data_IF_631111811296
#
_entry.id   IF_631111811296
#
_cell.length_a   1.000
_cell.length_b   1.000
_cell.length_c   1.000
_cell.angle_alpha   90.00
_cell.angle_beta   90.00
_cell.angle_gamma   90.00
#
_symmetry.space_group_name_H-M   'P 1'
#
loop_
_entity.id
_entity.type
_entity.pdbx_description
1 polymer ?
#
# COMPACT_ATOMS: atom_id res chain seq x y z
N UNK A 1 -4.45 -26.70 -3.44
CA UNK A 1 -3.66 -25.64 -3.85
C UNK A 1 -4.15 -24.73 -4.16
N UNK A 2 -5.24 -24.75 -4.80
CA UNK A 2 -5.45 -23.13 -5.78
C UNK A 2 -6.17 -21.91 -5.07
N UNK A 3 -7.10 -22.26 -3.56
CA UNK A 3 -7.37 -21.70 -2.31
C UNK A 3 -6.57 -20.88 -1.36
N UNK A 4 -5.40 -21.58 -1.26
CA UNK A 4 -4.50 -20.72 -0.32
C UNK A 4 -3.58 -19.98 -0.62
N UNK A 5 -3.14 -19.70 -2.58
CA UNK A 5 -2.69 -18.85 -2.70
C UNK A 5 -3.12 -17.95 -3.61
N UNK A 6 -3.53 -16.48 -3.58
CA UNK A 6 -4.73 -15.39 -4.10
C UNK A 6 -3.55 -14.65 -4.86
N UNK A 7 -3.52 -14.71 -6.40
CA UNK A 7 -3.07 -14.15 -7.42
C UNK A 7 -3.92 -12.45 -7.77
N UNK A 8 -2.88 -11.95 -7.58
CA UNK A 8 -3.96 -10.16 -8.20
C UNK A 8 -4.28 -10.77 -9.35
N UNK A 9 -5.58 -9.82 -9.27
CA UNK A 9 -6.25 -9.39 -11.08
C UNK A 9 -5.52 -10.20 -11.63
N UNK A 10 -4.61 -8.79 -11.74
CA UNK A 10 -3.59 -7.92 -12.90
C UNK A 10 -2.93 -9.64 -13.29
N UNK A 11 -1.83 -10.39 -12.28
CA UNK A 11 -1.26 -11.62 -12.42
C UNK A 11 -2.48 -12.95 -13.14
N UNK A 12 -3.17 -13.04 -12.42
CA UNK A 12 -4.25 -13.87 -13.17
C UNK A 12 -4.51 -13.79 -14.74
N UNK A 13 -5.16 -12.40 -14.81
CA UNK A 13 -5.28 -11.92 -16.23
C UNK A 13 -4.68 -11.95 -17.06
N UNK A 14 -3.32 -11.72 -17.15
CA UNK A 14 -1.88 -11.92 -17.72
C UNK A 14 -1.57 -13.70 -18.05
N UNK A 15 -1.88 -14.63 -17.19
CA UNK A 15 -1.68 -15.78 -17.17
C UNK A 15 -3.02 -15.96 -18.18
N UNK A 16 -3.96 -16.02 -18.13
CA UNK A 16 -5.08 -16.23 -18.79
C UNK A 16 -5.11 -15.94 -20.07
N UNK A 17 -3.56 -14.56 -20.56
CA UNK A 17 -3.60 -14.03 -21.67
C UNK A 17 -2.56 -12.95 -21.65
N UNK A 18 -1.25 -13.62 -21.76
CA UNK A 18 0.04 -13.12 -21.49
C UNK A 18 0.29 -12.40 -23.07
N UNK A 19 -0.59 -12.35 -24.45
CA UNK A 19 0.03 -11.80 -25.51
C UNK A 19 -0.59 -10.46 -25.29
N UNK A 20 -1.88 -10.08 -24.54
CA UNK A 20 -2.66 -9.38 -25.00
C UNK A 20 -2.41 -7.94 -22.93
N UNK A 21 -1.81 -8.52 -21.98
CA UNK A 21 -1.74 -8.54 -20.84
C UNK A 21 -0.18 -8.38 -20.60
N UNK A 22 -0.08 -7.21 -19.30
CA UNK A 22 0.79 -7.04 -18.27
C UNK A 22 0.81 -7.52 -17.44
N UNK A 23 1.41 -8.10 -16.88
CA UNK A 23 1.58 -8.51 -15.61
C UNK A 23 2.00 -7.18 -14.26
N UNK A 24 1.65 -6.46 -14.81
CA UNK A 24 2.30 -4.69 -13.93
C UNK A 24 0.99 -4.50 -13.42
N UNK A 25 0.62 -4.85 -12.01
CA UNK A 25 -0.20 -3.50 -10.95
C UNK A 25 0.06 -2.43 -10.88
N UNK A 26 1.00 -1.91 -10.46
CA UNK A 26 2.17 -0.76 -10.30
C UNK A 26 3.14 -0.45 -10.57
N UNK A 27 3.42 0.69 -10.82
CA UNK A 27 5.10 1.20 -11.06
C UNK A 27 5.28 2.16 -10.62
N UNK A 28 6.48 2.63 -10.56
CA UNK A 28 7.34 3.83 -10.42
C UNK A 28 7.92 4.50 -11.28
N UNK A 29 7.82 5.95 -11.40
CA UNK A 29 8.32 7.02 -12.56
C UNK A 29 9.04 7.92 -11.48
N UNK A 30 10.76 8.37 -11.94
CA UNK A 30 11.17 9.41 -11.04
C UNK A 30 11.90 10.57 -12.32
N UNK A 31 10.96 11.17 -12.22
CA UNK A 31 10.92 12.65 -13.23
C UNK A 31 12.27 13.32 -13.12
N UNK A 32 13.16 13.33 -13.66
CA UNK A 32 14.24 13.89 -13.76
C UNK A 32 13.78 15.83 -13.94
N UNK A 33 14.37 16.66 -13.79
CA UNK A 33 14.24 17.84 -14.17
C UNK A 33 14.73 18.42 -15.85
N UNK A 34 14.69 17.69 -16.17
CA UNK A 34 14.68 18.19 -18.12
C UNK A 34 13.38 17.96 -18.85
N UNK A 35 12.90 18.81 -19.31
CA UNK A 35 12.10 18.08 -20.71
C UNK A 35 12.37 17.20 -21.57
N UNK A 36 13.49 17.21 -21.96
CA UNK A 36 14.15 15.89 -22.66
C UNK A 36 14.69 14.56 -21.69
N UNK A 37 15.46 13.74 -22.71
CA UNK A 37 15.88 12.49 -21.83
C UNK A 37 14.84 11.16 -21.45
N UNK A 38 15.89 10.06 -21.38
CA UNK A 38 14.82 8.73 -20.93
C UNK A 38 14.22 9.13 -19.80
N UNK A 39 14.59 10.23 -18.56
CA UNK A 39 13.44 9.92 -17.51
C UNK A 39 13.05 11.44 -17.52
N UNK A 40 13.14 12.07 -18.28
CA UNK A 40 13.14 13.50 -18.57
C UNK A 40 11.43 13.46 -18.52
N UNK A 41 10.49 15.14 -18.53
CA UNK A 41 9.34 15.14 -18.39
C UNK A 41 8.57 14.66 -19.45
N UNK A 42 8.81 15.11 -20.74
CA UNK A 42 8.37 13.91 -21.75
C UNK A 42 8.23 12.74 -21.92
N UNK A 43 9.83 12.03 -21.84
CA UNK A 43 9.16 10.81 -21.21
C UNK A 43 8.54 10.35 -20.01
N UNK A 44 8.32 11.03 -19.15
CA UNK A 44 7.24 10.35 -17.96
C UNK A 44 6.01 10.81 -18.45
N UNK A 45 5.55 11.16 -18.85
CA UNK A 45 4.34 11.37 -19.88
C UNK A 45 3.42 10.17 -20.81
N UNK A 46 4.62 9.82 -21.23
CA UNK A 46 4.86 8.58 -22.47
C UNK A 46 4.87 7.21 -21.52
N UNK A 47 5.65 7.64 -20.52
CA UNK A 47 5.43 6.63 -19.75
C UNK A 47 4.06 6.00 -18.76
N UNK A 48 3.51 7.00 -18.22
CA UNK A 48 2.94 7.39 -17.83
C UNK A 48 1.38 7.03 -18.35
N UNK A 49 1.13 7.42 -19.19
CA UNK A 49 0.30 6.69 -20.49
C UNK A 49 0.23 5.68 -20.68
N UNK A 50 1.51 4.93 -20.98
CA UNK A 50 1.70 3.69 -21.63
C UNK A 50 1.41 2.95 -20.63
N UNK A 51 1.68 2.97 -19.15
CA UNK A 51 1.50 2.13 -17.84
C UNK A 51 0.05 1.81 -17.59
N UNK A 52 -0.94 3.58 -17.87
CA UNK A 52 -2.52 3.36 -17.47
C UNK A 52 -3.37 2.89 -18.53
N UNK A 53 -3.20 3.22 -19.81
CA UNK A 53 -3.64 2.14 -20.99
C UNK A 53 -3.34 0.75 -20.72
N UNK A 54 -2.43 0.20 -19.96
CA UNK A 54 -2.52 -1.75 -19.91
C UNK A 54 -2.79 -1.31 -18.33
N UNK A 55 -3.40 -0.69 -17.72
CA UNK A 55 -3.98 -0.81 -16.04
C UNK A 55 -3.26 -0.86 -15.29
N UNK A 56 -1.88 -0.58 -15.29
CA UNK A 56 -1.15 -0.11 -14.05
C UNK A 56 -1.16 0.71 -13.58
N UNK A 57 -1.29 1.10 -12.20
CA UNK A 57 -1.65 2.53 -11.29
C UNK A 57 0.27 3.14 -11.71
N UNK A 58 0.22 4.01 -11.50
CA UNK A 58 1.86 5.09 -11.27
C UNK A 58 2.06 5.69 -10.37
N UNK A 59 2.98 5.56 -9.57
CA UNK A 59 3.58 6.63 -8.45
C UNK A 59 4.37 7.44 -9.62
N UNK A 60 3.92 8.97 -9.21
CA UNK A 60 5.28 9.59 -10.37
C UNK A 60 5.82 10.17 -9.14
N UNK A 61 7.23 10.36 -9.10
CA UNK A 61 7.84 11.15 -7.78
C UNK A 61 8.95 12.35 -8.40
N UNK A 62 8.17 13.65 -7.92
CA UNK A 62 8.32 15.25 -8.55
C UNK A 62 8.97 15.55 -7.79
N UNK A 63 10.14 15.15 -7.12
CA UNK A 63 10.88 15.93 -6.37
C UNK A 63 12.35 16.26 -6.57
N UNK A 64 13.02 15.69 -7.82
CA UNK A 64 13.94 16.59 -8.69
C UNK A 64 13.59 17.72 -9.53
N UNK A 65 13.02 17.61 -9.48
CA UNK A 65 11.73 19.13 -10.69
C UNK A 65 12.28 20.40 -9.13
N UNK A 66 12.93 21.26 -10.23
CA UNK A 66 12.70 22.95 -9.42
C UNK A 66 11.59 23.38 -9.24
N UNK A 67 11.90 24.33 -8.25
CA UNK A 67 10.61 24.78 -7.89
C UNK A 67 10.33 25.99 -8.52
N UNK A 68 8.83 26.28 -8.10
CA UNK A 68 8.08 27.37 -9.12
C UNK A 68 8.69 28.60 -8.84
N UNK A 69 8.97 29.30 -9.86
CA UNK A 69 9.38 30.34 -9.71
C UNK A 69 11.11 30.67 -10.19
N UNK A 70 11.53 29.08 -10.12
CA UNK A 70 12.80 29.06 -10.39
C UNK A 70 13.54 29.95 -12.23
N UNK A 71 14.33 31.14 -12.25
CA UNK A 71 14.73 31.13 -13.46
C UNK A 71 15.71 30.13 -14.19
N UNK A 72 15.46 29.99 -15.59
CA UNK A 72 16.70 29.38 -16.10
C UNK A 72 18.35 30.56 -16.96
N UNK A 73 17.53 31.06 -16.66
CA UNK A 73 18.84 32.21 -17.16
C UNK A 73 18.95 33.17 -17.90
N UNK A 74 17.73 32.30 -19.04
CA UNK A 74 17.10 32.59 -20.42
C UNK A 74 15.63 33.34 -20.51
N UNK A 75 15.73 33.93 -19.55
CA UNK A 75 14.49 34.59 -19.01
C UNK A 75 12.61 33.75 -19.23
N UNK A 76 13.18 32.73 -18.83
CA UNK A 76 12.03 31.05 -18.75
C UNK A 76 11.99 31.00 -17.32
N UNK A 77 10.77 30.90 -16.42
CA UNK A 77 10.49 30.53 -14.83
C UNK A 77 10.11 29.15 -15.34
N UNK A 78 10.40 28.36 -14.06
CA UNK A 78 9.84 27.12 -13.68
C UNK A 78 8.62 27.08 -13.13
N UNK A 79 7.41 26.47 -13.60
CA UNK A 79 6.23 26.28 -13.10
C UNK A 79 6.57 25.20 -11.36
N UNK A 80 7.20 23.81 -11.69
CA UNK A 80 7.15 23.82 -9.95
C UNK A 80 6.04 22.58 -10.55
N UNK A 81 6.71 21.37 -9.16
CA UNK A 81 6.27 20.14 -9.31
C UNK A 81 4.38 19.94 -9.50
N UNK A 82 3.97 21.00 -8.80
CA UNK A 82 2.30 21.01 -8.67
C UNK A 82 1.65 21.27 -10.00
N UNK A 83 2.58 22.37 -10.60
CA UNK A 83 1.65 22.59 -12.26
C UNK A 83 1.75 21.16 -12.96
N UNK A 84 3.04 20.69 -12.65
CA UNK A 84 3.51 19.10 -13.92
C UNK A 84 2.49 18.14 -13.11
N UNK A 85 1.80 18.23 -12.04
CA UNK A 85 0.80 17.34 -11.83
C UNK A 85 -0.16 17.55 -11.79
N UNK A 86 -0.79 18.41 -12.14
CA UNK A 86 -1.94 18.59 -13.01
C UNK A 86 -1.96 17.81 -14.77
N UNK A 87 -0.80 17.30 -15.20
CA UNK A 87 -0.54 16.65 -16.37
C UNK A 87 -1.16 15.51 -16.23
N UNK A 88 -0.70 14.98 -15.23
CA UNK A 88 -0.73 13.33 -14.78
C UNK A 88 -2.49 13.21 -14.04
N UNK A 89 -2.75 13.68 -13.43
CA UNK A 89 -4.01 13.95 -12.72
C UNK A 89 -5.01 14.22 -14.28
N UNK A 90 -4.86 14.92 -15.04
CA UNK A 90 -5.46 14.89 -17.00
C UNK A 90 -5.38 13.70 -17.65
N UNK A 91 -4.62 13.38 -17.65
CA UNK A 91 -3.90 11.83 -18.11
C UNK A 91 -5.01 10.72 -17.82
N UNK A 92 -4.60 10.66 -16.09
CA UNK A 92 -5.60 9.57 -15.58
C UNK A 92 -7.13 9.78 -15.59
N UNK A 93 -7.35 11.13 -15.93
CA UNK A 93 -8.95 11.35 -15.89
C UNK A 93 -9.17 10.64 -17.63
N UNK A 94 -8.74 11.03 -18.54
CA UNK A 94 -8.80 11.10 -20.02
C UNK A 94 -9.13 9.25 -20.55
N UNK A 95 -7.99 8.96 -19.90
CA UNK A 95 -7.18 7.36 -20.34
C UNK A 95 -8.16 6.43 -19.20
N UNK A 96 -8.75 6.96 -17.94
CA UNK A 96 -10.20 6.23 -17.75
C UNK A 96 -11.28 5.93 -18.31
N UNK A 97 -11.54 7.33 -18.88
CA UNK A 97 -12.61 7.17 -19.84
C UNK A 97 -12.61 6.71 -21.05
N UNK A 98 -11.27 6.19 -21.43
CA UNK A 98 -10.99 5.42 -22.77
C UNK A 98 -10.71 4.39 -22.98
N UNK A 99 -10.04 3.94 -21.64
CA UNK A 99 -9.09 2.73 -21.76
C UNK A 99 -10.25 1.78 -21.44
N UNK A 100 -9.40 0.38 -21.85
CA UNK A 100 -9.85 -1.24 -21.48
C UNK A 100 -9.71 -1.31 -19.93
N UNK A 101 -9.34 -0.44 -19.21
CA UNK A 101 -9.38 -0.86 -17.95
C UNK A 101 -9.65 0.94 -17.42
N UNK A 102 -10.55 0.57 -16.51
CA UNK A 102 -11.29 1.66 -15.82
C UNK A 102 -10.71 2.45 -14.59
N UNK A 103 -9.60 1.41 -14.02
CA UNK A 103 -9.53 1.81 -12.82
C UNK A 103 -7.77 2.11 -13.04
N UNK A 104 -7.29 2.79 -13.88
CA UNK A 104 -5.96 3.88 -13.49
C UNK A 104 -5.71 4.64 -12.11
N UNK A 105 -4.52 4.17 -11.73
CA UNK A 105 -4.38 5.10 -10.41
C UNK A 105 -3.35 5.96 -10.59
N UNK A 106 -2.85 7.32 -10.02
CA UNK A 106 -1.95 8.32 -10.04
C UNK A 106 -1.41 8.82 -8.79
N UNK A 107 -0.32 8.37 -8.78
CA UNK A 107 0.45 9.02 -6.95
C UNK A 107 1.18 10.33 -7.12
N UNK A 108 1.11 11.24 -6.94
CA UNK A 108 1.62 12.28 -7.05
C UNK A 108 2.70 12.25 -5.96
N UNK A 109 4.01 12.08 -5.84
CA UNK A 109 4.59 12.07 -4.22
C UNK A 109 6.01 13.04 -5.01
N UNK A 110 6.23 14.19 -3.62
CA UNK A 110 7.22 14.95 -3.57
C UNK A 110 7.59 14.69 -1.84
N UNK A 111 9.21 15.25 -1.69
CA UNK A 111 9.73 15.25 -0.64
C UNK A 111 9.68 16.01 0.35
N UNK A 112 9.42 15.93 1.67
CA UNK A 112 8.91 16.81 2.69
C UNK A 112 9.91 18.28 2.62
N UNK A 113 11.56 17.93 2.01
CA UNK A 113 11.85 19.36 2.60
C UNK A 113 12.08 20.02 0.90
N UNK A 114 11.24 19.77 0.05
CA UNK A 114 10.95 20.36 -1.32
C UNK A 114 10.81 21.94 -1.27
N UNK A 115 11.21 22.74 -2.04
CA UNK A 115 10.38 24.14 -1.72
C UNK A 115 9.63 24.74 -1.74
N UNK A 116 8.40 24.10 -2.74
CA UNK A 116 7.32 23.64 -3.09
C UNK A 116 6.08 23.19 -1.85
N UNK A 117 7.01 22.23 -1.47
CA UNK A 117 6.18 21.39 -0.56
C UNK A 117 4.85 21.93 0.29
N UNK A 118 4.79 23.32 0.79
CA UNK A 118 3.39 23.94 0.98
C UNK A 118 2.19 23.78 -0.45
N UNK A 119 2.85 24.15 -0.97
CA UNK A 119 1.72 24.89 -2.22
C UNK A 119 1.47 22.90 -2.46
N UNK A 120 1.96 22.32 -2.65
CA UNK A 120 1.51 20.94 -2.68
C UNK A 120 0.90 19.93 -1.80
N UNK A 121 0.93 20.57 -0.18
CA UNK A 121 0.09 19.70 0.56
C UNK A 121 -1.37 21.01 0.44
N UNK A 122 -1.38 22.03 -0.02
CA UNK A 122 -2.74 23.08 0.03
C UNK A 122 -3.28 23.46 -1.13
N UNK A 123 -2.49 22.60 -1.96
CA UNK A 123 -3.43 22.17 -3.41
C UNK A 123 -4.41 21.85 -3.39
N UNK A 124 -5.76 22.48 -3.76
CA UNK A 124 -7.23 22.04 -4.05
C UNK A 124 -7.61 20.75 -4.70
N UNK A 125 -8.05 19.68 -4.04
CA UNK A 125 -8.60 18.46 -5.05
C UNK A 125 -9.38 18.55 -5.98
N UNK A 126 -9.80 20.15 -6.02
CA UNK A 126 -10.21 20.27 -7.59
C UNK A 126 -9.13 20.39 -8.79
N UNK A 127 -8.09 20.68 -8.34
CA UNK A 127 -7.13 20.89 -9.56
C UNK A 127 -6.21 19.82 -9.79
N UNK A 128 -6.31 18.69 -8.56
CA UNK A 128 -5.67 17.56 -8.98
C UNK A 128 -7.39 16.45 -8.63
N UNK A 129 -7.96 16.33 -9.20
CA UNK A 129 -9.03 15.82 -9.38
C UNK A 129 -9.02 13.91 -9.68
N UNK A 130 -7.94 13.61 -10.06
CA UNK A 130 -7.90 12.40 -10.65
C UNK A 130 -6.19 12.22 -10.27
N UNK A 131 -5.70 12.48 -8.88
CA UNK A 131 -4.37 12.28 -8.75
C UNK A 131 -4.33 11.92 -7.35
N UNK A 132 -3.66 11.16 -6.45
CA UNK A 132 -3.88 10.83 -5.04
C UNK A 132 -2.32 11.47 -4.40
N UNK A 133 -1.44 12.27 -3.61
CA UNK A 133 -0.82 12.95 -3.10
C UNK A 133 0.26 12.25 -1.88
N UNK A 134 1.54 12.34 -1.82
CA UNK A 134 2.11 11.32 -1.18
C UNK A 134 3.21 12.36 -0.78
N UNK A 135 3.45 12.34 0.85
CA UNK A 135 4.28 13.18 0.99
C UNK A 135 5.82 12.16 1.99
N UNK A 136 7.16 12.20 0.90
CA UNK A 136 7.95 11.55 1.75
C UNK A 136 8.72 11.91 2.79
N UNK A 137 9.53 11.49 3.55
CA UNK A 137 10.16 12.00 4.66
C UNK A 137 10.94 10.85 5.38
N UNK A 138 11.77 11.50 5.92
CA UNK A 138 13.02 10.69 7.42
C UNK A 138 12.68 11.24 8.47
N UNK A 139 12.86 10.77 9.45
CA UNK A 139 12.69 11.17 10.48
C UNK A 139 13.37 12.96 10.94
N UNK A 140 14.49 12.65 10.81
CA UNK A 140 15.32 13.91 10.75
C UNK A 140 14.64 15.25 9.74
N UNK A 141 13.76 14.96 8.95
CA UNK A 141 13.33 15.94 8.35
C UNK A 141 12.14 16.01 8.54
N UNK A 142 11.59 14.77 8.91
CA UNK A 142 10.10 15.69 10.06
C UNK A 142 10.55 16.88 11.22
N UNK A 143 11.30 16.18 11.92
CA UNK A 143 12.22 17.25 12.79
C UNK A 143 12.45 18.79 12.40
N UNK A 144 13.51 18.67 11.42
CA UNK A 144 13.48 20.30 10.86
C UNK A 144 12.48 20.92 10.13
N UNK A 145 11.12 20.09 9.59
CA UNK A 145 10.01 20.78 9.01
C UNK A 145 9.35 21.75 10.35
N UNK A 146 9.30 22.81 8.83
CA UNK A 146 8.56 24.21 9.94
C UNK A 146 7.09 23.59 10.62
N UNK A 147 6.60 24.14 11.10
CA UNK A 147 5.23 24.26 12.08
C UNK A 147 3.96 24.26 11.05
N UNK A 148 4.27 24.84 10.15
CA UNK A 148 3.53 25.02 9.12
C UNK A 148 2.74 23.76 8.38
N UNK A 149 4.37 23.43 7.91
CA UNK A 149 4.41 22.10 7.35
C UNK A 149 3.89 21.44 7.70
N UNK A 150 4.24 20.59 9.45
CA UNK A 150 3.40 19.86 9.98
C UNK A 150 2.02 19.88 9.99
N UNK A 151 1.50 21.46 10.85
CA UNK A 151 0.33 21.30 10.65
C UNK A 151 -0.70 20.78 9.19
N UNK A 152 0.11 21.35 8.05
CA UNK A 152 -0.66 20.93 6.75
C UNK A 152 -0.60 19.31 6.50
N UNK A 153 0.28 18.72 6.93
CA UNK A 153 0.43 17.52 6.45
C UNK A 153 -0.92 16.89 7.59
N UNK A 154 -0.57 16.85 9.01
CA UNK A 154 -1.91 16.19 9.73
C UNK A 154 -3.27 16.47 9.32
N UNK A 155 -3.51 18.08 8.90
CA UNK A 155 -4.73 18.15 8.41
C UNK A 155 -5.21 17.25 7.06
N UNK A 156 -4.22 16.87 6.58
CA UNK A 156 -4.08 16.34 5.38
C UNK A 156 -4.43 14.84 5.31
N UNK A 157 -3.51 14.13 6.62
CA UNK A 157 -4.23 12.67 6.38
C UNK A 157 -5.48 12.73 7.34
N UNK A 158 -5.80 13.25 7.85
CA UNK A 158 -7.39 13.27 8.89
C UNK A 158 -8.34 13.75 7.58
N UNK A 159 -7.83 14.36 6.39
CA UNK A 159 -8.61 14.27 5.53
C UNK A 159 -8.36 13.25 4.19
N UNK A 160 -7.99 12.58 4.52
CA UNK A 160 -7.52 11.57 3.62
C UNK A 160 -6.88 12.33 2.54
N UNK A 161 -6.49 13.56 2.21
CA UNK A 161 -5.77 13.68 1.20
C UNK A 161 -4.19 13.55 0.69
N UNK A 162 -4.14 13.50 2.06
CA UNK A 162 -2.24 12.95 2.18
C UNK A 162 -2.32 11.68 2.80
N UNK A 163 -1.21 11.28 1.81
CA UNK A 163 -0.40 9.96 2.36
C UNK A 163 0.91 10.18 2.71
N UNK A 164 1.64 9.26 3.64
CA UNK A 164 3.01 9.37 4.00
C UNK A 164 3.57 8.28 3.36
N UNK A 165 4.89 8.17 3.30
CA UNK A 165 6.06 7.30 2.83
C UNK A 165 7.54 7.72 3.34
N UNK A 166 8.15 6.82 4.19
CA UNK A 166 9.37 6.93 4.35
C UNK A 166 10.17 6.11 3.21
N UNK A 167 11.25 7.60 3.38
CA UNK A 167 12.51 8.03 1.82
C UNK A 167 13.26 6.67 2.42
N UNK A 168 13.51 5.64 1.76
CA UNK A 168 14.26 4.18 1.69
C UNK A 168 15.49 4.37 0.70
N UNK A 169 15.85 3.35 0.94
CA UNK A 169 17.55 3.09 0.23
C UNK A 169 17.51 1.23 -0.49
N UNK A 170 17.92 1.28 -1.21
CA UNK A 170 18.15 -0.26 -1.30
C UNK A 170 19.66 -1.05 -0.77
N UNK A 171 20.12 -2.08 -0.42
CA UNK A 171 21.81 -2.62 0.40
C UNK A 171 22.46 -1.87 -0.71
N UNK A 172 22.37 -1.56 -1.84
CA UNK A 172 23.50 -0.81 -2.67
C UNK A 172 23.50 0.90 -2.46
N UNK A 173 22.67 1.26 -1.69
CA UNK A 173 22.34 2.65 -1.18
C UNK A 173 21.92 3.63 -1.93
N UNK A 174 21.32 2.85 -3.21
CA UNK A 174 20.43 3.76 -3.73
C UNK A 174 18.77 3.62 -3.55
N UNK A 175 18.37 4.58 -3.55
CA UNK A 175 17.09 5.37 -3.50
C UNK A 175 16.07 4.34 -4.22
N UNK A 176 15.14 3.89 -3.65
CA UNK A 176 14.02 3.14 -4.12
C UNK A 176 12.51 4.16 -3.04
N UNK A 177 11.78 4.04 -4.18
CA UNK A 177 10.48 4.96 -4.35
C UNK A 177 9.15 4.27 -4.07
N UNK A 178 8.67 4.31 -3.37
CA UNK A 178 7.30 3.87 -2.34
C UNK A 178 5.96 3.82 -4.03
N UNK A 179 5.48 2.79 -4.57
CA UNK A 179 4.35 2.41 -5.58
C UNK A 179 3.21 3.61 -5.22
N UNK A 180 1.76 3.07 -5.60
CA UNK A 180 0.94 3.87 -5.56
C UNK A 180 -0.08 3.02 -4.06
N UNK A 181 -0.12 2.20 -3.92
CA UNK A 181 -0.23 1.85 -2.66
C UNK A 181 0.84 1.51 -1.57
N UNK A 182 1.97 2.21 -1.95
CA UNK A 182 3.14 2.60 -0.72
C UNK A 182 3.41 1.48 -0.13
N UNK A 183 3.16 -0.06 -0.61
CA UNK A 183 3.69 -1.32 0.10
C UNK A 183 4.87 -2.40 -0.82
N UNK A 184 5.20 -1.78 -2.09
CA UNK A 184 6.59 -1.79 -2.50
C UNK A 184 7.39 -0.90 -2.87
N UNK A 185 8.64 -0.90 -2.92
CA UNK A 185 9.45 0.00 -3.36
C UNK A 185 10.53 -0.22 -4.14
N UNK A 186 10.14 0.66 -5.47
CA UNK A 186 10.66 0.36 -6.86
C UNK A 186 12.05 0.99 -7.08
N UNK A 187 12.66 0.73 -7.94
CA UNK A 187 13.09 1.83 -8.72
C UNK A 187 12.62 2.15 -9.84
N UNK A 188 13.46 3.65 -10.63
CA UNK A 188 12.28 3.95 -11.65
C UNK A 188 12.16 2.83 -12.48
N UNK A 189 10.33 3.36 -13.19
CA UNK A 189 10.64 2.31 -14.33
C UNK A 189 10.06 0.63 -13.62
N UNK A 190 10.40 0.36 -12.63
CA UNK A 190 10.38 -1.08 -11.73
C UNK A 190 8.86 -1.49 -11.10
N UNK A 191 8.78 -2.11 -11.75
CA UNK A 191 7.35 -3.25 -11.46
C UNK A 191 6.90 -3.88 -10.60
N UNK A 192 5.80 -3.99 -9.66
CA UNK A 192 5.38 -4.92 -8.72
C UNK A 192 4.70 -6.34 -9.03
N UNK A 193 4.85 -7.61 -9.05
CA UNK A 193 3.98 -9.16 -9.06
C UNK A 193 4.00 -9.33 -8.05
N UNK A 194 2.97 -9.48 -7.63
CA UNK A 194 2.23 -9.70 -6.13
C UNK A 194 1.36 -10.94 -6.10
N UNK A 195 1.27 -11.82 -5.29
CA UNK A 195 0.24 -12.98 -4.93
C UNK A 195 0.35 -12.57 -2.73
N UNK A 196 -0.87 -12.94 -2.80
CA UNK A 196 -1.08 -13.23 -1.66
C UNK A 196 -1.18 -15.04 -0.77
N UNK A 197 -0.41 -15.21 0.02
CA UNK A 197 -1.34 -15.94 0.95
C UNK A 197 -2.70 -16.16 2.01
N UNK A 198 -3.49 -16.84 1.23
CA UNK A 198 -5.07 -16.98 2.54
C UNK A 198 -5.36 -17.58 3.73
N UNK A 199 -4.56 -17.19 4.24
CA UNK A 199 -4.37 -17.41 5.80
C UNK A 199 -5.22 -18.18 6.72
N UNK A 200 -6.67 -17.83 6.53
CA UNK A 200 -8.02 -18.32 6.49
C UNK A 200 -8.38 -19.79 6.01
N UNK A 201 -7.71 -20.09 4.67
CA UNK A 201 -8.14 -21.49 4.18
C UNK A 201 -7.70 -22.75 4.58
N UNK A 202 -6.29 -22.34 4.90
CA UNK A 202 -5.63 -23.94 4.97
C UNK A 202 -5.68 -24.08 6.68
N UNK A 203 -4.86 -24.94 6.76
CA UNK A 203 -4.79 -25.08 8.59
C UNK A 203 -3.15 -24.71 8.98
N UNK A 204 -2.60 -24.70 10.05
CA UNK A 204 -1.80 -24.01 10.58
C UNK A 204 -0.87 -24.77 9.74
N UNK A 205 -0.44 -26.08 9.43
CA UNK A 205 0.35 -27.54 9.02
C UNK A 205 0.64 -26.64 7.75
N UNK A 206 -0.79 -26.17 6.94
CA UNK A 206 -0.37 -25.95 5.52
C UNK A 206 0.40 -24.95 4.63
N UNK A 207 0.46 -23.70 6.26
CA UNK A 207 1.03 -22.53 5.77
C UNK A 207 2.74 -22.12 5.41
N UNK A 208 3.40 -22.99 5.97
CA UNK A 208 4.46 -22.92 5.32
C UNK A 208 4.87 -23.39 3.90
N UNK A 209 4.07 -24.33 3.85
CA UNK A 209 4.43 -25.04 2.33
C UNK A 209 4.04 -23.97 1.25
N UNK A 210 2.43 -23.53 1.88
CA UNK A 210 1.91 -22.21 0.95
C UNK A 210 2.51 -21.00 0.96
N UNK A 211 3.13 -20.97 2.22
CA UNK A 211 4.41 -19.99 1.69
C UNK A 211 5.38 -19.56 0.65
N UNK A 212 5.93 -21.50 0.38
CA UNK A 212 7.06 -22.16 -0.20
C UNK A 212 6.48 -21.59 -1.22
N UNK A 213 5.46 -22.63 -2.20
CA UNK A 213 5.10 -22.50 -2.92
C UNK A 213 4.34 -21.42 -3.77
N UNK A 214 3.62 -20.48 -3.12
CA UNK A 214 3.38 -18.60 -3.69
C UNK A 214 4.61 -18.07 -4.15
N UNK A 215 5.93 -17.79 -2.72
CA UNK A 215 7.14 -17.68 -3.28
C UNK A 215 7.90 -18.34 -4.59
N UNK A 216 7.84 -19.15 -4.87
CA UNK A 216 8.21 -20.61 -5.90
C UNK A 216 7.44 -20.02 -6.91
N UNK A 217 6.44 -19.72 -7.22
CA UNK A 217 5.29 -19.26 -8.30
C UNK A 217 5.34 -17.98 -8.90
N UNK A 218 6.24 -16.68 -7.68
CA UNK A 218 5.88 -15.31 -7.94
C UNK A 218 7.03 -15.55 -8.97
N UNK A 219 8.55 -16.04 -8.38
CA UNK A 219 9.42 -16.26 -8.80
C UNK A 219 9.83 -17.03 -10.37
N UNK A 220 8.89 -18.01 -10.18
CA UNK A 220 8.95 -18.07 -11.54
C UNK A 220 8.15 -17.38 -12.73
N UNK A 221 6.97 -16.76 -11.95
CA UNK A 221 6.39 -15.89 -12.98
C UNK A 221 7.48 -14.75 -13.39
N UNK A 222 8.02 -14.20 -12.61
CA UNK A 222 9.15 -12.82 -12.86
C UNK A 222 9.98 -13.27 -13.31
N UNK A 223 10.30 -14.94 -14.09
CA UNK A 223 11.32 -14.75 -15.04
C UNK A 223 10.64 -14.72 -16.07
N UNK A 224 9.32 -15.11 -16.62
CA UNK A 224 8.55 -14.72 -17.29
C UNK A 224 7.62 -13.55 -17.77
N UNK A 225 7.74 -12.92 -17.61
CA UNK A 225 7.11 -11.40 -17.47
C UNK A 225 7.48 -10.26 -18.88
N UNK A 226 8.40 -10.61 -19.29
CA UNK A 226 8.97 -10.64 -20.74
C UNK A 226 9.07 -8.62 -20.57
N UNK A 227 8.72 -7.87 -19.07
CA UNK A 227 8.29 -6.74 -19.58
C UNK A 227 8.88 -5.70 -20.04
N UNK A 228 10.44 -5.57 -20.02
CA UNK A 228 11.55 -5.07 -20.82
C UNK A 228 11.51 -5.00 -22.34
N UNK A 229 10.92 -5.78 -23.05
CA UNK A 229 10.45 -6.04 -24.02
C UNK A 229 9.43 -5.07 -24.76
N UNK A 230 8.60 -4.24 -23.66
CA UNK A 230 7.95 -3.34 -24.31
C UNK A 230 9.32 -1.92 -24.21
N UNK A 231 10.35 -1.62 -23.79
CA UNK A 231 11.21 -0.65 -23.46
C UNK A 231 10.97 0.25 -22.76
N UNK A 232 9.24 0.06 -22.21
CA UNK A 232 9.09 1.12 -20.74
C UNK A 232 9.49 0.76 -19.29
N UNK A 233 9.70 -0.59 -19.12
CA UNK A 233 10.18 -1.27 -17.87
C UNK A 233 11.26 -1.35 -17.66
N UNK A 234 11.90 -1.68 -16.58
CA UNK A 234 13.26 -1.89 -16.34
C UNK A 234 13.36 -3.74 -16.58
N UNK A 235 14.84 -4.45 -17.04
CA UNK A 235 14.83 -5.96 -17.30
C UNK A 235 14.79 -6.87 -16.07
N UNK A 236 14.29 -8.11 -16.43
CA UNK A 236 14.18 -8.45 -14.86
C UNK A 236 15.47 -8.65 -14.09
N UNK A 237 16.35 -8.75 -14.47
CA UNK A 237 17.83 -8.48 -14.38
C UNK A 237 18.27 -8.05 -13.46
N UNK A 238 17.86 -6.55 -13.39
CA UNK A 238 17.85 -5.45 -12.19
C UNK A 238 16.84 -5.69 -11.95
N UNK A 239 15.70 -5.37 -11.95
CA UNK A 239 14.59 -5.35 -11.20
C UNK A 239 14.34 -6.96 -10.46
N UNK A 240 14.94 -7.06 -9.25
CA UNK A 240 15.20 -8.50 -8.76
C UNK A 240 14.08 -8.16 -7.44
N UNK A 241 12.61 -8.50 -7.81
CA UNK A 241 11.86 -8.07 -6.91
C UNK A 241 10.74 -9.09 -6.93
N UNK A 242 9.64 -9.28 -5.68
CA UNK A 242 8.22 -10.02 -6.18
C UNK A 242 7.69 -9.66 -5.02
N UNK A 243 6.50 -9.85 -4.63
CA UNK A 243 5.53 -8.84 -3.54
C UNK A 243 4.81 -10.25 -2.70
N UNK A 244 5.07 -11.25 -2.16
CA UNK A 244 4.69 -12.21 -1.31
C UNK A 244 3.78 -11.38 -0.88
N UNK A 245 2.59 -11.52 -0.32
CA UNK A 245 1.75 -10.70 0.77
C UNK A 245 1.39 -12.03 1.79
N UNK A 246 -0.14 -11.54 2.44
CA UNK A 246 -1.13 -12.30 3.36
C UNK A 246 -2.22 -11.72 3.53
N UNK A 247 -3.29 -12.32 3.14
CA UNK A 247 -4.91 -12.14 3.22
C UNK A 247 -5.58 -12.95 4.00
N UNK A 248 -6.42 -12.56 4.94
CA UNK A 248 -7.74 -13.31 5.49
C UNK A 248 -7.26 -13.36 7.19
N UNK A 249 -6.15 -12.61 7.45
CA UNK A 249 -5.88 -12.94 8.97
C UNK A 249 -7.10 -13.31 9.84
N UNK A 250 -8.28 -11.70 9.95
CA UNK A 250 -8.91 -12.14 11.06
C UNK A 250 -9.73 -13.41 10.80
N UNK A 251 -9.83 -13.79 9.94
CA UNK A 251 -10.92 -15.34 9.17
C UNK A 251 -9.64 -16.73 10.04
N UNK A 252 -8.09 -16.54 10.23
CA UNK A 252 -7.57 -17.39 11.01
C UNK A 252 -7.83 -17.03 12.26
N UNK A 253 -7.69 -16.09 12.74
CA UNK A 253 -7.61 -15.98 14.31
C UNK A 253 -9.15 -16.36 14.95
N UNK A 254 -10.24 -15.75 13.63
CA UNK A 254 -11.45 -16.65 14.27
C UNK A 254 -12.10 -17.77 14.42
N UNK A 255 -10.86 -18.65 13.19
CA UNK A 255 -10.99 -19.89 13.37
C UNK A 255 -10.26 -20.91 14.35
N UNK A 256 -9.16 -20.30 14.85
CA UNK A 256 -8.21 -21.02 15.72
C UNK A 256 -8.89 -20.09 16.61
N UNK A 257 -9.43 -19.50 17.16
CA UNK A 257 -10.24 -18.78 18.69
C UNK A 257 -9.53 -17.80 19.32
N UNK A 258 -8.58 -17.44 18.41
CA UNK A 258 -7.78 -16.17 18.95
C UNK A 258 -7.72 -14.75 19.06
N UNK A 259 -8.13 -14.04 19.93
CA UNK A 259 -8.02 -12.54 19.56
C UNK A 259 -7.16 -11.41 18.74
N UNK A 260 -7.12 -10.59 18.34
CA UNK A 260 -6.47 -9.65 17.47
C UNK A 260 -5.12 -9.56 19.16
N UNK A 261 -5.67 -9.28 20.23
CA UNK A 261 -4.84 -8.82 21.46
C UNK A 261 -4.18 -10.12 21.69
N UNK A 262 -4.53 -11.38 21.59
CA UNK A 262 -3.61 -12.26 22.20
C UNK A 262 -2.55 -12.71 21.33
N UNK A 263 -2.68 -12.53 19.95
CA UNK A 263 -2.23 -12.57 18.97
C UNK A 263 -1.01 -11.48 18.81
N UNK A 264 -1.09 -10.17 18.91
CA UNK A 264 -0.12 -9.05 19.56
C UNK A 264 0.67 -9.61 19.95
N UNK A 265 0.03 -9.66 21.72
CA UNK A 265 0.65 -10.40 22.34
C UNK A 265 1.97 -11.81 22.27
N UNK A 266 1.13 -12.65 21.55
CA UNK A 266 2.32 -13.85 21.15
C UNK A 266 3.26 -13.08 20.31
N UNK A 267 3.04 -12.09 19.06
CA UNK A 267 4.10 -11.44 17.77
C UNK A 267 4.88 -10.86 19.23
N UNK A 268 4.38 -10.01 20.22
CA UNK A 268 5.79 -9.58 20.90
C UNK A 268 6.70 -10.64 21.75
N UNK A 269 5.93 -11.21 22.41
CA UNK A 269 6.89 -12.34 23.30
C UNK A 269 8.21 -13.47 22.14
N UNK A 270 7.42 -13.60 20.85
CA UNK A 270 8.69 -13.59 19.88
C UNK A 270 9.53 -12.79 19.44
N UNK A 271 8.78 -11.58 19.18
CA UNK A 271 10.09 -11.07 19.00
C UNK A 271 11.43 -10.34 19.64
N UNK A 272 10.76 -10.55 20.95
CA UNK A 272 11.52 -9.69 22.30
C UNK A 272 11.57 -10.95 23.35
N UNK A 273 12.76 -11.21 23.29
CA UNK A 273 13.47 -12.24 24.13
C UNK A 273 13.00 -11.73 26.07
N UNK A 274 12.88 -10.42 26.38
CA UNK A 274 12.66 -10.42 27.81
C UNK A 274 11.21 -10.07 28.02
N UNK A 275 10.22 -11.09 27.01
CA UNK A 275 8.68 -10.64 27.13
C UNK A 275 7.99 -11.62 28.00
N UNK A 276 7.55 -11.61 29.04
CA UNK A 276 7.01 -12.82 30.05
C UNK A 276 5.58 -12.00 30.38
N UNK A 277 4.57 -12.05 29.42
CA UNK A 277 3.09 -11.59 29.02
C UNK A 277 2.89 -13.01 28.94
N UNK A 278 1.67 -13.21 28.98
CA UNK A 278 0.58 -14.01 29.16
C UNK A 278 0.56 -14.77 28.06
N UNK A 279 1.31 -15.75 27.23
CA UNK A 279 0.72 -16.09 25.88
C UNK A 279 0.37 -17.16 25.11
N UNK A 280 -1.20 -17.62 25.05
CA UNK A 280 -1.93 -18.62 24.90
C UNK A 280 -1.05 -19.29 23.45
N UNK A 281 -1.06 -20.86 24.33
CA UNK A 281 -0.88 -21.77 23.43
C UNK A 281 -1.17 -21.70 21.65
N UNK A 282 -2.42 -21.48 22.17
CA UNK A 282 -2.92 -21.28 20.11
C UNK A 282 -2.12 -19.97 19.53
N UNK A 283 -2.05 -18.84 20.02
CA UNK A 283 -1.89 -17.85 19.36
C UNK A 283 -0.18 -17.64 19.29
N UNK A 284 0.91 -18.75 20.58
CA UNK A 284 2.22 -19.03 19.73
C UNK A 284 2.27 -19.97 18.11
N UNK A 285 0.99 -20.73 18.49
CA UNK A 285 1.25 -21.98 17.08
C UNK A 285 1.28 -20.72 16.06
N UNK A 286 0.09 -20.05 16.34
CA UNK A 286 -0.19 -18.99 15.09
C UNK A 286 1.30 -18.63 14.16
N UNK A 287 1.90 -17.36 15.45
CA UNK A 287 3.34 -16.65 15.40
C UNK A 287 4.08 -17.92 14.99
N UNK A 288 4.34 -18.81 15.05
CA UNK A 288 5.54 -20.16 14.72
C UNK A 288 4.74 -20.50 13.50
N UNK A 289 3.71 -20.80 12.81
CA UNK A 289 3.51 -21.24 11.84
C UNK A 289 4.04 -20.12 10.63
N UNK A 290 3.43 -19.06 11.02
CA UNK A 290 3.37 -17.93 9.99
C UNK A 290 5.27 -17.08 10.03
N UNK A 291 6.59 -17.65 10.89
CA UNK A 291 7.54 -17.53 11.17
C UNK A 291 8.06 -18.85 10.01
N UNK A 292 7.95 -19.96 10.29
CA UNK A 292 8.20 -21.20 8.90
C UNK A 292 7.68 -21.01 8.08
N UNK A 293 6.44 -20.41 7.72
CA UNK A 293 6.23 -19.74 6.40
C UNK A 293 7.34 -18.69 5.69
N UNK A 294 7.48 -17.65 6.55
CA UNK A 294 8.31 -16.39 6.36
C UNK A 294 9.41 -16.82 5.89
N UNK A 295 10.11 -18.11 6.90
CA UNK A 295 11.25 -18.29 6.51
C UNK A 295 11.42 -19.38 5.53
N UNK A 296 10.52 -20.06 4.84
CA UNK A 296 10.60 -21.06 4.11
C UNK A 296 10.54 -20.34 2.38
N UNK A 297 10.03 -19.49 2.86
CA UNK A 297 9.55 -18.26 1.19
C UNK A 297 11.11 -17.67 1.28
N UNK A 298 11.56 -17.57 2.33
CA UNK A 298 12.74 -16.57 2.38
C UNK A 298 13.94 -17.31 1.98
N UNK A 299 14.08 -18.14 2.00
CA UNK A 299 14.86 -19.48 1.45
C UNK A 299 15.05 -19.14 -0.45
N UNK A 300 13.66 -19.79 -0.73
CA UNK A 300 13.34 -19.50 -2.00
C UNK A 300 13.71 -18.32 -2.49
N UNK A 301 13.22 -17.06 -2.12
CA UNK A 301 13.42 -16.00 -2.57
C UNK A 301 15.03 -15.57 -2.83
N UNK A 302 16.03 -16.15 -1.69
CA UNK A 302 17.39 -15.69 -1.59
C UNK A 302 18.03 -16.86 -2.80
N UNK A 303 17.52 -17.86 -2.53
CA UNK A 303 18.04 -18.89 -3.79
C UNK A 303 18.26 -18.49 -5.35
N UNK A 304 16.57 -17.65 -5.49
CA UNK A 304 16.87 -16.62 -6.88
C UNK A 304 17.45 -15.34 -6.78
N UNK A 305 18.14 -14.72 -5.93
CA UNK A 305 18.81 -14.12 -6.10
C UNK A 305 17.95 -12.29 -5.87
N UNK A 306 16.53 -12.58 -5.73
CA UNK A 306 15.63 -11.54 -5.07
C UNK A 306 16.00 -10.58 -3.97
N UNK A 307 16.09 -9.25 -4.65
CA UNK A 307 16.44 -8.26 -3.80
C UNK A 307 15.53 -7.52 -2.47
N UNK A 308 14.11 -8.12 -2.77
CA UNK A 308 13.22 -7.94 -2.34
C UNK A 308 11.82 -8.87 -2.19
N UNK A 309 10.91 -9.13 -1.58
CA UNK A 309 10.19 -10.61 -1.56
C UNK A 309 8.79 -10.69 -1.31
N UNK A 310 8.54 -9.48 -0.18
CA UNK A 310 7.59 -9.63 0.98
C UNK A 310 7.19 -8.36 0.51
N UNK A 311 5.17 -8.26 0.41
CA UNK A 311 4.82 -7.13 0.45
C UNK A 311 3.55 -7.22 0.70
N UNK A 312 2.75 -6.55 1.92
CA UNK A 312 1.13 -7.17 2.44
C UNK A 312 0.78 -5.53 1.48
N UNK A 313 -0.27 -5.73 0.68
CA UNK A 313 -0.70 -4.72 -0.53
C UNK A 313 -2.46 -4.84 0.24
N UNK A 314 -3.23 -4.11 -0.18
CA UNK A 314 -4.58 -3.66 -0.02
C UNK A 314 -5.32 -5.12 -1.04
N UNK A 315 -6.16 -5.98 -0.30
CA UNK A 315 -6.29 -6.65 -1.25
C UNK A 315 -7.83 -7.39 -1.51
N UNK A 316 -8.55 -6.13 -1.21
CA UNK A 316 -9.89 -6.39 -0.93
C UNK A 316 -10.40 -6.88 -2.08
N UNK A 317 -10.47 -6.87 -3.13
CA UNK A 317 -11.01 -7.61 -4.64
C UNK A 317 -10.47 -8.60 -4.34
N UNK A 318 -9.11 -9.09 -4.00
CA UNK A 318 -8.60 -10.52 -4.29
C UNK A 318 -9.17 -11.65 -2.97
N UNK A 319 -9.67 -10.83 -2.04
CA UNK A 319 -10.12 -11.61 -0.71
C UNK A 319 -11.69 -11.83 -1.03
N UNK A 320 -12.38 -10.82 -1.64
CA UNK A 320 -13.63 -11.01 -2.17
C UNK A 320 -13.87 -12.67 -3.17
N UNK A 321 -13.16 -12.81 -3.68
CA UNK A 321 -12.94 -14.07 -4.79
C UNK A 321 -12.49 -15.32 -3.98
N UNK A 322 -12.29 -15.18 -2.79
CA UNK A 322 -11.94 -16.70 -1.64
C UNK A 322 -12.47 -16.71 -0.57
N UNK A 323 -12.51 -17.62 -0.25
CA UNK A 323 -13.10 -18.22 1.03
C UNK A 323 -12.41 -18.76 2.17
N UNK A 324 -12.56 -18.65 3.55
CA UNK A 324 -11.64 -19.78 4.55
C UNK A 324 -12.29 -20.92 4.32
N UNK A 325 -11.87 -21.68 5.52
CA UNK A 325 -11.52 -23.17 5.72
C UNK A 325 -13.46 -23.78 5.76
N UNK A 326 -13.93 -22.82 6.81
CA UNK A 326 -15.47 -22.20 7.03
C UNK A 326 -16.42 -22.63 5.78
N UNK A 327 -16.02 -21.76 4.98
CA UNK A 327 -16.82 -21.17 3.74
C UNK A 327 -16.72 -19.44 3.92
N UNK A 328 -16.99 -18.58 4.68
CA UNK A 328 -16.79 -17.26 4.94
C UNK A 328 -15.89 -16.34 3.84
N UNK A 329 -16.25 -15.41 3.79
CA UNK A 329 -15.51 -14.61 2.54
C UNK A 329 -14.12 -14.39 3.54
N UNK A 330 -13.28 -14.10 2.56
CA UNK A 330 -11.62 -14.01 3.35
C UNK A 330 -11.48 -12.56 3.30
N UNK A 331 -10.96 -12.34 4.87
CA UNK A 331 -11.00 -10.65 5.00
C UNK A 331 -10.02 -9.95 4.36
N UNK A 332 -9.50 -8.88 3.84
CA UNK A 332 -8.68 -7.91 3.28
C UNK A 332 -7.54 -8.42 4.33
N UNK A 333 -6.07 -8.51 3.42
CA UNK A 333 -4.91 -8.17 4.27
C UNK A 333 -4.84 -8.49 5.67
N UNK A 334 -4.20 -7.92 7.19
CA UNK A 334 -4.18 -7.87 8.15
C UNK A 334 -4.90 -7.34 9.26
N UNK A 335 -6.01 -6.35 8.46
CA UNK A 335 -6.54 -5.45 9.04
C UNK A 335 -7.76 -6.10 9.10
N UNK A 336 -8.69 -5.71 10.80
CA UNK A 336 -9.90 -6.56 11.06
C UNK A 336 -10.90 -5.51 10.43
N UNK A 337 -11.97 -6.37 9.77
CA UNK A 337 -13.42 -5.53 8.64
C UNK A 337 -13.92 -5.11 9.76
N UNK A 338 -14.44 -4.13 9.28
CA UNK A 338 -14.72 -2.70 9.36
C UNK A 338 -16.68 -3.31 10.31
N UNK A 339 -16.89 -4.21 9.45
CA UNK A 339 -18.00 -5.52 10.26
C UNK A 339 -18.32 -6.95 9.52
N UNK A 340 -18.72 -7.23 9.67
CA UNK A 340 -18.80 -8.79 9.82
C UNK A 340 -19.97 -9.30 8.23
N UNK A 341 -20.94 -8.40 8.13
CA UNK A 341 -21.70 -8.11 6.99
C UNK A 341 -21.30 -7.16 6.42
N UNK A 342 -20.45 -6.92 4.82
CA UNK A 342 -20.39 -5.63 4.30
C UNK A 342 -20.69 -5.73 2.67
N UNK A 343 -21.65 -5.05 2.26
CA UNK A 343 -22.42 -4.33 1.35
C UNK A 343 -21.32 -3.53 0.67
N UNK A 344 -20.69 -4.07 -1.11
CA UNK A 344 -19.84 -3.32 -1.57
C UNK A 344 -20.92 -3.25 -2.83
N UNK A 345 -20.93 -2.07 -3.30
CA UNK A 345 -21.36 -1.78 -5.03
C UNK A 345 -19.66 -2.30 -5.92
N UNK A 346 -19.73 -3.00 -6.57
CA UNK A 346 -18.79 -3.43 -7.68
C UNK A 346 -19.88 -2.42 -9.02
N UNK A 347 -18.80 -1.83 -9.38
CA UNK A 347 -19.68 -1.13 -10.61
C UNK A 347 -20.22 -1.98 -11.55
N UNK A 348 -19.63 -3.42 -11.56
CA UNK A 348 -19.46 -4.42 -12.70
C UNK A 348 -20.76 -5.47 -12.82
N UNK A 349 -20.88 -5.39 -10.87
CA UNK A 349 -22.20 -6.37 -10.66
C UNK A 349 -23.27 -6.21 -9.71
N UNK A 350 -23.27 -5.00 -9.06
CA UNK A 350 -24.17 -3.72 -8.36
C UNK A 350 -23.15 -4.17 -7.03
N UNK A 351 -24.33 -4.13 -6.16
CA UNK A 351 -24.55 -4.09 -4.44
C UNK A 351 -24.48 -5.97 -4.17
N UNK A 352 -23.19 -6.17 -3.40
CA UNK A 352 -23.02 -7.61 -3.13
C UNK A 352 -22.44 -7.54 -1.85
N UNK A 353 -22.95 -8.76 -1.06
CA UNK A 353 -22.79 -8.55 0.58
C UNK A 353 -21.75 -9.82 0.86
N UNK A 354 -20.71 -9.32 1.34
CA UNK A 354 -19.56 -10.01 1.67
C UNK A 354 -19.83 -10.32 3.62
N UNK A 355 -19.77 -11.58 4.03
CA UNK A 355 -19.77 -12.36 4.80
C UNK A 355 -18.56 -13.21 5.33
N UNK A 356 -18.27 -12.38 6.50
CA UNK A 356 -16.86 -12.31 6.77
C UNK A 356 -16.76 -13.30 8.25
N UNK A 357 -17.84 -13.89 8.38
CA UNK A 357 -18.24 -15.27 10.01
C UNK A 357 -18.16 -14.30 10.88
N UNK A 358 -17.59 -15.57 12.09
CA UNK A 358 -17.82 -14.50 13.48
C UNK A 358 -16.12 -13.73 13.70
N UNK A 359 -15.99 -13.22 12.57
CA UNK A 359 -14.38 -12.43 12.94
C UNK A 359 -14.50 -11.29 13.81
N UNK A 360 -13.43 -10.59 14.39
CA UNK A 360 -13.55 -9.62 15.34
C UNK A 360 -13.88 -8.49 14.27
N UNK A 361 -14.66 -7.73 14.40
CA UNK A 361 -14.45 -5.98 13.88
C UNK A 361 -13.40 -5.28 13.88
N UNK A 362 -12.99 -3.84 13.04
CA UNK A 362 -12.10 -3.21 13.89
C UNK A 362 -12.65 -2.00 14.87
N UNK A 363 -13.81 -2.02 15.32
CA UNK A 363 -14.01 -1.56 16.50
C UNK A 363 -14.36 -2.19 17.76
N UNK A 364 -13.61 -3.57 17.61
CA UNK A 364 -13.80 -4.27 18.76
C UNK A 364 -12.48 -4.72 19.06
N UNK A 365 -11.58 -4.94 18.14
CA UNK A 365 -10.24 -5.16 18.26
C UNK A 365 -9.55 -4.01 18.71
N UNK A 366 -9.84 -3.16 18.28
CA UNK A 366 -9.43 -1.50 18.49
C UNK A 366 -8.27 -1.38 17.78
N UNK A 367 -7.86 0.18 17.66
CA UNK A 367 -6.34 1.00 16.86
C UNK A 367 -4.76 0.06 17.52
N UNK A 368 -4.72 -0.04 18.80
CA UNK A 368 -3.83 -0.07 19.31
C UNK A 368 -3.05 -1.66 19.48
N UNK A 369 -3.96 -2.41 19.61
CA UNK A 369 -4.18 -4.11 19.16
C UNK A 369 -3.84 -4.07 17.70
N UNK A 370 -5.15 -3.65 16.63
CA UNK A 370 -4.55 -3.64 15.78
C UNK A 370 -2.98 -3.13 14.83
N UNK A 371 -2.60 -1.90 15.34
CA UNK A 371 -0.85 -1.96 15.38
C UNK A 371 0.10 -2.57 16.03
N UNK A 372 -0.11 -3.47 17.27
CA UNK A 372 0.55 -4.10 17.70
C UNK A 372 0.86 -5.40 16.83
N UNK A 373 -0.27 -6.00 16.23
CA UNK A 373 -0.10 -7.04 15.43
C UNK A 373 0.40 -6.86 14.07
N UNK A 374 -0.08 -5.53 13.31
CA UNK A 374 0.32 -5.09 12.11
C UNK A 374 2.18 -5.07 11.95
N UNK A 375 2.56 -4.45 13.41
CA UNK A 375 4.08 -3.70 13.71
C UNK A 375 5.14 -5.19 13.90
N UNK A 376 4.45 -6.04 14.29
CA UNK A 376 5.04 -7.73 15.23
C UNK A 376 5.00 -8.21 13.61
N UNK A 377 4.09 -8.63 12.73
CA UNK A 377 4.48 -9.26 11.55
C UNK A 377 5.06 -8.18 10.76
N UNK A 378 5.33 -7.00 10.34
CA UNK A 378 6.48 -6.51 9.75
C UNK A 378 7.38 -6.54 10.57
N UNK A 379 7.99 -6.50 11.56
CA UNK A 379 9.35 -6.70 12.24
C UNK A 379 9.62 -8.54 11.70
N UNK A 380 8.64 -8.76 12.01
CA UNK A 380 9.18 -10.41 11.23
C UNK A 380 9.55 -10.76 10.06
N UNK A 381 9.20 -9.76 8.87
CA UNK A 381 9.23 -9.49 7.80
C UNK A 381 10.30 -9.04 7.51
N UNK A 382 10.20 -7.89 7.94
CA UNK A 382 11.96 -6.57 8.28
C UNK A 382 13.64 -7.76 8.44
N UNK A 383 13.06 -8.32 9.57
CA UNK A 383 14.40 -9.38 10.02
C UNK A 383 14.96 -10.18 8.83
N UNK A 384 13.65 -10.78 7.68
CA UNK A 384 14.35 -11.39 6.46
C UNK A 384 15.48 -10.78 5.67
N UNK A 385 15.37 -9.44 5.57
CA UNK A 385 16.22 -8.39 5.02
C UNK A 385 15.51 -8.31 3.89
N UNK A 386 14.49 -8.96 3.36
CA UNK A 386 13.31 -9.09 2.02
C UNK A 386 12.36 -8.11 1.52
N UNK A 387 12.54 -7.23 2.75
CA UNK A 387 10.61 -6.61 3.26
C UNK A 387 10.53 -5.36 2.01
N UNK A 388 9.94 -5.49 1.67
CA UNK A 388 9.33 -3.92 0.67
C UNK A 388 8.33 -3.63 1.96
N UNK A 389 7.02 -3.75 2.11
CA UNK A 389 5.99 -2.75 3.62
C UNK A 389 4.74 -3.47 3.03
N UNK A 390 4.32 -2.94 4.47
CA UNK A 390 2.22 -3.00 4.34
C UNK A 390 2.04 -1.70 3.45
N UNK A 391 0.63 -1.47 3.22
CA UNK A 391 -0.31 -0.77 2.68
C UNK A 391 -0.81 -0.48 4.23
N UNK A 392 -0.19 0.13 5.26
CA UNK A 392 -0.92 0.46 7.05
C UNK A 392 -1.79 1.81 6.75
N UNK A 393 -3.05 0.88 7.13
CA UNK A 393 -4.31 1.90 7.10
C UNK A 393 -4.18 2.81 8.81
N UNK A 394 -4.95 3.94 8.50
CA UNK A 394 -4.81 4.81 9.50
C UNK A 394 -6.51 4.97 9.62
N UNK A 395 -7.09 5.09 11.00
CA UNK A 395 -8.28 4.85 11.38
C UNK A 395 -8.72 6.53 12.03
N UNK A 396 -9.29 7.35 10.54
CA UNK A 396 -9.36 8.76 10.59
C UNK A 396 -10.73 8.92 12.23
N UNK A 397 -11.67 7.85 12.61
CA UNK A 397 -12.72 8.11 13.43
C UNK A 397 -12.60 7.91 15.13
N UNK A 398 -11.25 7.48 15.09
CA UNK A 398 -10.25 6.92 16.08
C UNK A 398 -9.10 7.52 16.82
N UNK A 399 -8.14 7.70 16.01
CA UNK A 399 -7.37 8.12 16.13
C UNK A 399 -6.68 9.64 16.18
N UNK A 400 -6.43 10.19 16.84
CA UNK A 400 -6.04 11.58 16.69
C UNK A 400 -4.80 11.57 15.76
N UNK A 401 -4.31 12.54 14.66
CA UNK A 401 -3.23 12.70 14.10
C UNK A 401 -2.53 13.86 14.63
N UNK A 402 -1.24 13.95 15.57
CA UNK A 402 -0.52 15.15 15.92
C UNK A 402 0.77 14.53 15.66
N UNK A 403 1.65 15.30 16.39
CA UNK A 403 3.14 15.66 15.99
C UNK A 403 4.22 14.47 16.85
N UNK A 404 2.92 13.50 18.03
CA UNK A 404 3.88 12.01 18.69
C UNK A 404 3.26 10.98 17.76
N UNK A 405 1.97 11.04 17.12
CA UNK A 405 1.70 9.99 16.54
C UNK A 405 2.56 9.92 14.96
N UNK A 406 2.83 11.22 14.35
CA UNK A 406 4.19 10.94 13.11
C UNK A 406 5.42 10.20 14.01
N UNK A 407 5.82 11.15 14.87
CA UNK A 407 7.11 10.37 15.55
C UNK A 407 7.43 8.58 15.70
N UNK A 408 6.28 8.74 16.69
CA UNK A 408 6.07 6.63 16.58
C UNK A 408 5.49 6.17 15.70
N UNK A 409 5.10 6.86 14.39
CA UNK A 409 4.74 5.77 13.05
C UNK A 409 6.30 5.95 12.50
N UNK A 410 7.23 6.86 12.70
CA UNK A 410 8.41 6.86 12.36
C UNK A 410 9.53 6.38 12.38
N UNK A 411 9.59 5.69 13.74
CA UNK A 411 10.66 4.65 14.49
C UNK A 411 9.17 3.54 14.55
N UNK A 412 8.35 3.02 14.25
CA UNK A 412 7.66 1.67 14.34
C UNK A 412 8.34 0.93 12.78
N UNK A 413 7.94 -0.17 12.48
CA UNK A 413 8.59 -0.69 11.28
C UNK A 413 7.98 -0.20 9.91
N UNK A 414 6.70 0.33 9.84
CA UNK A 414 5.69 0.53 9.52
C UNK A 414 6.74 1.44 7.81
N UNK A 415 6.16 1.23 6.85
CA UNK A 415 6.82 2.12 6.03
C UNK A 415 6.38 3.19 5.10
N UNK A 416 4.66 3.06 5.41
CA UNK A 416 3.87 4.25 4.87
C UNK A 416 2.58 4.21 5.33
N UNK A 417 2.06 5.30 5.65
CA UNK A 417 0.86 5.67 5.86
C UNK A 417 -0.53 5.65 4.43
N UNK A 418 -1.28 4.53 3.93
CA UNK A 418 -1.80 4.28 3.27
C UNK A 418 -2.82 5.86 3.25
N UNK A 419 -4.01 4.67 3.14
CA UNK A 419 -5.56 5.14 3.01
C UNK A 419 -5.98 4.89 4.85
N UNK A 420 -7.05 6.14 5.07
CA UNK A 420 -7.86 6.22 6.63
C UNK A 420 -9.46 5.78 6.46
N UNK A 421 -9.32 4.74 7.07
CA UNK A 421 -10.47 3.79 7.78
C UNK A 421 -11.44 4.55 8.60
N UNK A 422 -12.71 4.50 8.29
CA UNK A 422 -13.79 4.91 9.17
C UNK A 422 -14.33 3.57 10.10
N UNK A 423 -13.81 3.27 11.01
CA UNK A 423 -14.69 2.19 11.75
C UNK A 423 -15.34 2.24 12.82
N UNK A 424 -15.59 3.41 12.69
CA UNK A 424 -16.71 3.09 14.17
C UNK A 424 -18.00 2.89 13.22
N UNK A 425 -18.71 1.98 13.75
CA UNK A 425 -20.58 1.66 13.49
C UNK A 425 -21.60 2.59 14.14
N UNK A 426 -21.38 3.17 15.18
CA UNK A 426 -22.28 3.73 15.93
C UNK A 426 -22.45 5.40 15.54
N UNK A 427 -23.77 5.80 14.52
CA UNK A 427 -23.32 6.89 14.20
C UNK A 427 -23.65 8.22 14.95
N UNK A 428 -23.88 8.43 16.39
CA UNK A 428 -23.84 9.28 17.30
C UNK A 428 -22.40 9.03 17.61
N UNK A 429 -22.02 8.37 18.29
CA UNK A 429 -20.05 8.41 18.20
C UNK A 429 -19.64 8.85 17.17
N UNK A 430 -20.18 8.15 16.49
CA UNK A 430 -19.05 8.91 14.86
C UNK A 430 -19.78 10.57 14.87
N UNK A 431 -20.79 10.79 14.68
CA UNK A 431 -21.06 12.31 14.74
C UNK A 431 -20.21 13.36 15.58
N UNK A 432 -20.16 12.93 16.87
CA UNK A 432 -19.54 13.43 18.06
C UNK A 432 -18.32 13.28 18.29
N UNK A 433 -17.66 12.33 17.37
CA UNK A 433 -16.13 12.07 17.38
C UNK A 433 -15.75 13.27 16.61
N UNK A 434 -16.39 13.06 15.10
CA UNK A 434 -16.43 14.28 13.96
C UNK A 434 -16.41 15.61 14.78
N UNK A 435 -17.31 15.93 15.08
CA UNK A 435 -17.42 17.36 15.88
C UNK A 435 -16.42 18.07 16.86
N UNK A 436 -16.07 16.99 17.40
CA UNK A 436 -14.72 17.57 18.38
C UNK A 436 -13.54 17.20 17.55
N UNK A 437 -13.30 16.96 16.87
CA UNK A 437 -12.09 17.09 15.52
C UNK A 437 -12.24 18.10 14.51
N UNK A 438 -13.61 18.57 14.43
CA UNK A 438 -14.15 19.70 13.75
C UNK A 438 -13.99 21.00 14.62
N UNK A 439 -14.55 21.20 15.68
CA UNK A 439 -14.26 21.95 16.75
C UNK A 439 -12.53 22.46 16.55
N UNK A 440 -11.79 21.56 16.99
CA UNK A 440 -10.46 21.71 16.63
C UNK A 440 -9.48 22.07 15.47
N UNK A 441 -10.20 21.90 14.55
CA UNK A 441 -8.96 21.89 13.53
C UNK A 441 -10.15 22.84 11.75
N UNK A 442 -11.44 23.31 12.25
CA UNK A 442 -12.55 23.86 11.38
C UNK A 442 -12.84 22.98 10.19
N UNK A 443 -12.97 21.58 10.40
CA UNK A 443 -12.96 20.96 8.92
C UNK A 443 -14.53 20.20 8.52
N UNK A 444 -14.64 20.47 7.49
CA UNK A 444 -15.79 19.66 6.58
C UNK A 444 -15.19 18.30 6.12
N UNK A 445 -16.21 17.01 6.79
CA UNK A 445 -15.28 15.87 6.65
C UNK A 445 -15.85 15.41 5.22
N UNK A 446 -15.27 14.68 4.32
CA UNK A 446 -15.94 14.10 3.06
C UNK A 446 -16.59 12.95 3.02
N UNK A 447 -17.92 12.65 2.27
CA UNK A 447 -18.45 11.77 2.10
C UNK A 447 -17.41 10.54 1.20
N UNK A 448 -17.14 9.01 1.49
CA UNK A 448 -16.56 8.27 0.96
C UNK A 448 -16.79 7.41 -0.41
N UNK A 449 -18.27 7.99 -0.79
CA UNK A 449 -18.60 7.38 -1.49
C UNK A 449 -18.06 8.26 -3.33
N UNK A 450 -17.00 8.90 -2.77
CA UNK A 450 -16.14 9.35 -3.76
C UNK A 450 -15.25 8.47 -5.10
N UNK A 451 -16.19 8.10 -6.32
CA UNK A 451 -15.58 7.27 -7.09
C UNK A 451 -14.06 7.91 -7.45
N UNK A 452 -13.28 8.77 -6.75
CA UNK A 452 -12.02 8.62 -7.32
C UNK A 452 -10.96 7.87 -6.05
N UNK A 453 -11.60 7.37 -5.27
CA UNK A 453 -10.65 5.91 -4.28
C UNK A 453 -10.23 4.90 -5.04
N UNK A 454 -8.78 5.00 -5.07
CA UNK A 454 -7.56 3.75 -5.57
C UNK A 454 -8.21 2.84 -5.64
N UNK A 455 -9.17 2.11 -6.46
CA UNK A 455 -9.48 0.87 -7.17
C UNK A 455 -8.39 -0.07 -7.59
N UNK A 456 -7.24 0.90 -8.02
CA UNK A 456 -6.11 0.27 -9.20
C UNK A 456 -5.29 -1.10 -8.48
N UNK A 457 -5.27 -1.46 -7.20
CA UNK A 457 -4.88 -2.82 -7.12
C UNK A 457 -5.80 -3.86 -6.50
N UNK A 458 -6.97 -3.60 -6.60
CA UNK A 458 -8.24 -4.29 -6.80
C UNK A 458 -9.03 -4.96 -7.42
N UNK A 459 -8.25 -5.02 -9.60
CA UNK A 459 -9.04 -5.37 -10.42
C UNK A 459 -7.89 -6.88 -10.60
#
# INVERSE_FOLDING_TARGET
MTNLISRTGRVQNWIDDPESRLPVSCTVFVVEDSMEGPNGIEASWRFVSYALRHGAGVAVHLSKLRPNGTENGKGLVASGPVSFGKIYSCLNQQLRRGGVYKNGAVVLHLDISHPDIVEFLTCPRSELPWAKRCVNLTETQWHEASELVKSEILKGISRGDIWLAKIRHDQYGERIYANVCLEVFLRSRGTCLLEHINLGHGSLEDLPTAFADGMQELVELHKKTGVEQTGEYLPQTEDRQVGLGMLGLANLLALEGVTYAEFGEALHDHLHEDYHGSVTPSAAKIVKALQDGIDAATLIARGNNMDRAFAIAPTASCSYRYTDRAGYTTAPELAPPIGRLVDRDSSTFGVQQYDYGNVETAEEVGYEAYCRVVDGIMQMINRTGLAHGYSFNTWSDVVRYDNDFIVDWLKSPQTSMYYSLQVMQNTQAKDDAMAALDEEFNFTFRDFSDPTECVGCAE
#
